data_IF_800605278800
#
_entry.id   IF_800605278800
#
_cell.length_a   1.000
_cell.length_b   1.000
_cell.length_c   1.000
_cell.angle_alpha   90.00
_cell.angle_beta   90.00
_cell.angle_gamma   90.00
#
_symmetry.space_group_name_H-M   'P 1'
#
loop_
_entity.id
_entity.type
_entity.pdbx_description
1 polymer ?
#
# COMPACT_ATOMS: atom_id res chain seq x y z
N UNK A 1 10.41 26.36 -11.71
CA UNK A 1 9.62 25.75 -10.09
C UNK A 1 10.12 24.64 -9.53
N UNK A 2 10.10 24.40 -8.53
CA UNK A 2 10.62 23.20 -8.24
C UNK A 2 9.55 22.19 -8.60
N UNK A 3 9.89 21.43 -9.31
CA UNK A 3 8.98 20.09 -9.79
C UNK A 3 7.80 19.57 -8.54
N UNK A 4 7.20 18.81 -8.98
CA UNK A 4 6.00 17.88 -8.65
C UNK A 4 6.96 16.96 -7.12
N UNK A 5 7.11 16.90 -6.35
CA UNK A 5 8.00 15.95 -5.33
C UNK A 5 7.58 14.53 -5.82
N UNK A 6 5.81 14.66 -5.71
CA UNK A 6 5.24 13.38 -5.41
C UNK A 6 5.48 12.51 -7.60
N UNK A 7 6.06 13.07 -7.98
CA UNK A 7 6.73 12.84 -9.53
C UNK A 7 7.39 11.79 -9.76
N UNK A 8 7.21 10.72 -9.79
CA UNK A 8 8.54 9.44 -10.02
C UNK A 8 9.10 9.30 -11.33
N UNK A 9 8.20 9.23 -12.29
CA UNK A 9 8.42 8.77 -13.68
C UNK A 9 7.22 8.58 -14.89
N UNK A 10 7.13 8.27 -15.54
CA UNK A 10 6.48 7.91 -16.80
C UNK A 10 5.68 6.27 -17.30
N UNK A 11 5.16 6.07 -17.49
CA UNK A 11 4.69 4.80 -18.25
C UNK A 11 5.09 4.75 -19.45
N UNK A 12 5.65 3.53 -19.71
CA UNK A 12 6.62 3.35 -20.97
C UNK A 12 5.93 1.89 -21.85
N UNK A 13 5.10 1.07 -21.18
CA UNK A 13 4.48 -0.09 -21.60
C UNK A 13 3.32 -0.67 -20.28
N UNK A 14 1.94 -0.92 -21.62
CA UNK A 14 1.14 -1.12 -20.47
C UNK A 14 -0.05 -2.38 -21.15
N UNK A 15 0.33 -3.52 -20.54
CA UNK A 15 -0.17 -5.19 -20.84
C UNK A 15 -1.09 -5.69 -20.02
N UNK A 16 -2.38 -4.62 -20.28
CA UNK A 16 -4.38 -5.28 -19.42
C UNK A 16 -3.98 -4.33 -18.21
N UNK A 17 -3.70 -4.78 -16.80
CA UNK A 17 -3.44 -4.13 -15.80
C UNK A 17 -2.56 -4.25 -15.27
N UNK A 18 -1.07 -4.60 -16.01
CA UNK A 18 0.23 -4.30 -15.82
C UNK A 18 0.95 -3.51 -16.51
N UNK A 19 1.20 -2.45 -15.71
CA UNK A 19 2.52 -1.09 -16.51
C UNK A 19 3.91 -1.08 -16.24
N UNK A 20 4.71 -0.57 -17.38
CA UNK A 20 6.01 -0.57 -16.91
C UNK A 20 6.39 0.92 -17.20
N UNK A 21 7.07 0.94 -16.09
CA UNK A 21 7.30 2.54 -15.25
C UNK A 21 8.90 2.81 -15.84
N UNK A 22 9.11 3.63 -16.49
CA UNK A 22 10.52 4.34 -16.30
C UNK A 22 10.79 5.06 -15.69
N UNK A 23 11.64 5.77 -14.32
CA UNK A 23 11.60 6.03 -12.92
C UNK A 23 12.55 7.54 -13.71
N UNK A 24 12.20 8.98 -13.33
CA UNK A 24 12.98 9.78 -13.77
C UNK A 24 14.89 10.01 -12.81
N UNK A 25 15.04 10.53 -13.39
CA UNK A 25 16.65 10.49 -13.19
C UNK A 25 16.75 11.58 -11.95
N UNK A 26 15.83 12.56 -11.46
CA UNK A 26 16.02 13.26 -9.57
C UNK A 26 15.73 12.23 -9.16
N UNK A 27 15.00 11.01 -9.19
CA UNK A 27 14.40 10.09 -8.15
C UNK A 27 15.85 9.07 -7.98
N UNK A 28 16.72 9.44 -8.00
CA UNK A 28 18.34 8.71 -8.48
C UNK A 28 18.50 8.65 -6.38
N UNK A 29 18.16 9.16 -5.99
CA UNK A 29 18.34 8.65 -4.68
C UNK A 29 17.13 7.51 -3.95
N UNK A 30 16.56 7.76 -4.79
CA UNK A 30 15.98 6.30 -4.25
C UNK A 30 14.33 6.68 -3.09
N UNK A 31 14.64 7.94 -2.49
CA UNK A 31 13.80 8.56 -1.15
C UNK A 31 13.51 9.93 -1.96
N UNK A 32 12.04 9.95 -1.53
CA UNK A 32 11.15 11.34 -2.26
C UNK A 32 10.60 12.03 -0.82
N UNK A 33 11.19 13.23 -0.44
CA UNK A 33 10.47 13.92 1.09
C UNK A 33 8.74 14.80 0.27
N UNK A 34 8.10 14.45 0.66
CA UNK A 34 6.78 15.10 0.95
C UNK A 34 5.99 15.06 1.92
N UNK A 35 5.92 16.82 2.46
CA UNK A 35 5.46 17.24 3.28
C UNK A 35 5.99 16.93 4.59
N UNK A 36 7.41 16.13 4.47
CA UNK A 36 8.36 16.17 5.70
C UNK A 36 8.52 15.10 6.03
N UNK A 37 7.53 14.06 5.06
CA UNK A 37 7.64 12.50 5.16
C UNK A 37 8.54 12.08 4.02
N UNK A 38 9.48 10.66 4.43
CA UNK A 38 10.39 10.15 3.26
C UNK A 38 9.78 8.76 2.57
N UNK A 39 9.60 9.11 1.58
CA UNK A 39 9.26 7.92 0.72
C UNK A 39 9.97 7.04 -0.10
N UNK A 40 9.96 5.78 -0.08
CA UNK A 40 11.52 4.75 -1.04
C UNK A 40 10.35 4.73 -2.37
N UNK A 41 11.24 4.98 -3.59
CA UNK A 41 10.71 5.08 -4.79
C UNK A 41 11.24 3.49 -5.41
N UNK A 42 10.19 3.14 -6.19
CA UNK A 42 10.81 1.83 -6.70
C UNK A 42 10.93 0.11 -5.57
N UNK A 43 10.49 0.22 -4.41
CA UNK A 43 9.84 -0.66 -3.83
C UNK A 43 9.23 -1.55 -3.60
N UNK A 44 9.38 -3.25 -4.09
CA UNK A 44 8.73 -4.18 -4.53
C UNK A 44 6.96 -3.80 -3.06
N UNK A 45 5.81 -4.16 -3.89
CA UNK A 45 5.04 -3.85 -2.50
C UNK A 45 4.36 -2.67 -2.61
N UNK A 46 5.04 -1.32 -3.32
CA UNK A 46 4.87 -0.07 -2.28
C UNK A 46 3.67 0.22 -4.03
N UNK A 47 3.18 1.51 -2.94
CA UNK A 47 2.09 1.67 -4.01
C UNK A 47 2.76 3.03 -5.39
N UNK A 48 2.02 3.05 -6.43
CA UNK A 48 2.08 3.82 -7.55
C UNK A 48 0.76 4.20 -7.72
N UNK A 49 0.72 5.85 -7.91
CA UNK A 49 -0.52 6.55 -8.71
C UNK A 49 -0.66 7.06 -10.14
N UNK A 50 -1.19 6.85 -10.99
CA UNK A 50 -1.19 7.63 -12.22
C UNK A 50 -2.73 8.89 -12.30
N UNK A 51 -2.41 9.35 -12.35
CA UNK A 51 -3.95 10.48 -12.77
C UNK A 51 -3.95 10.44 -13.86
N UNK A 52 -5.45 9.97 -14.10
CA UNK A 52 -6.04 10.41 -15.49
C UNK A 52 -7.37 11.37 -15.44
N UNK A 53 -7.00 12.49 -15.61
CA UNK A 53 -8.39 13.56 -15.66
C UNK A 53 -8.52 13.89 -14.11
N UNK A 54 -9.88 13.42 -13.64
CA UNK A 54 -10.52 13.36 -12.30
C UNK A 54 -10.39 11.80 -11.67
N UNK A 55 -9.90 10.76 -12.42
CA UNK A 55 -9.30 9.84 -11.43
C UNK A 55 -7.60 9.52 -11.79
N UNK A 56 -7.89 9.15 -10.30
CA UNK A 56 -6.25 8.46 -9.92
C UNK A 56 -6.59 6.81 -9.91
N UNK A 57 -5.66 6.37 -10.96
CA UNK A 57 -5.45 4.75 -11.02
C UNK A 57 -4.06 4.68 -9.57
N UNK A 58 -4.88 3.38 -9.03
CA UNK A 58 -3.42 3.13 -8.33
C UNK A 58 -2.72 1.40 -8.33
N UNK A 59 -1.46 1.37 -8.24
CA UNK A 59 -1.10 -0.03 -9.01
C UNK A 59 -0.07 -0.44 -7.48
N UNK A 60 0.21 -1.45 -7.34
CA UNK A 60 1.29 -1.91 -6.52
C UNK A 60 2.38 -2.52 -7.34
N UNK A 61 4.31 -2.24 -6.86
CA UNK A 61 5.23 -2.05 -7.53
C UNK A 61 5.43 -3.46 -6.81
N UNK A 62 5.53 -4.50 -8.60
CA UNK A 62 5.73 -6.00 -8.29
C UNK A 62 6.84 -6.44 -8.79
N UNK A 63 7.77 -5.32 -9.68
CA UNK A 63 9.35 -5.70 -10.05
C UNK A 63 9.69 -4.34 -10.12
N UNK A 64 10.89 -4.18 -9.85
CA UNK A 64 11.94 -3.08 -10.22
C UNK A 64 13.45 -3.63 -10.84
N UNK A 65 14.06 -2.93 -11.77
CA UNK A 65 15.19 -3.00 -12.13
C UNK A 65 16.13 -2.21 -12.53
N UNK A 66 17.15 -2.03 -13.37
CA UNK A 66 17.73 -1.17 -14.12
C UNK A 66 17.74 -1.59 -15.60
N UNK A 67 17.90 -0.83 -16.70
CA UNK A 67 17.83 -1.39 -17.97
C UNK A 67 19.21 -1.83 -18.34
N UNK A 68 20.03 -2.54 -19.02
CA UNK A 68 21.37 -2.72 -19.62
C UNK A 68 21.65 -1.27 -20.32
N UNK A 69 22.51 -0.61 -19.77
CA UNK A 69 23.26 0.60 -20.47
C UNK A 69 23.62 0.01 -21.85
N UNK A 70 23.73 0.50 -22.88
CA UNK A 70 24.33 0.87 -24.16
C UNK A 70 26.11 0.98 -23.95
N UNK A 71 26.84 0.52 -24.02
CA UNK A 71 28.15 0.44 -23.88
C UNK A 71 28.78 2.08 -24.05
N UNK A 72 28.35 3.22 -24.67
CA UNK A 72 28.64 4.22 -25.40
C UNK A 72 28.31 5.45 -23.72
N UNK A 73 27.77 4.59 -23.18
CA UNK A 73 26.25 5.80 -22.22
C UNK A 73 27.10 5.33 -21.01
N UNK A 74 27.44 4.32 -20.80
CA UNK A 74 28.19 3.23 -19.45
C UNK A 74 28.52 4.33 -18.49
N UNK A 75 29.58 5.34 -19.19
CA UNK A 75 30.26 6.11 -18.50
C UNK A 75 29.50 7.25 -17.72
N UNK A 76 28.63 7.91 -18.43
CA UNK A 76 27.62 8.70 -18.26
C UNK A 76 26.44 8.39 -17.63
N UNK A 77 25.85 7.36 -17.32
CA UNK A 77 24.66 6.29 -16.54
C UNK A 77 24.92 5.28 -16.20
N UNK A 78 25.65 5.13 -15.34
CA UNK A 78 26.43 3.85 -14.44
C UNK A 78 25.69 2.84 -14.17
N UNK A 79 23.93 3.13 -14.02
CA UNK A 79 23.24 2.41 -13.26
C UNK A 79 22.05 2.66 -14.49
N UNK A 80 22.10 2.86 -15.37
CA UNK A 80 21.11 2.57 -16.36
C UNK A 80 19.98 3.16 -16.04
N UNK A 81 18.90 3.49 -17.09
CA UNK A 81 17.75 3.79 -16.91
C UNK A 81 17.05 3.13 -15.94
N UNK A 82 16.53 3.08 -14.82
CA UNK A 82 15.77 2.30 -13.23
C UNK A 82 14.60 2.53 -13.89
N UNK A 83 13.68 1.23 -13.91
CA UNK A 83 12.28 0.53 -13.97
C UNK A 83 11.89 0.10 -12.98
N UNK A 84 10.63 0.26 -13.11
CA UNK A 84 9.34 -0.72 -12.10
C UNK A 84 8.09 -1.28 -13.04
N UNK A 85 7.74 -2.06 -12.42
CA UNK A 85 6.69 -2.99 -13.14
C UNK A 85 5.86 -2.92 -11.97
N UNK A 86 4.54 -2.59 -12.17
CA UNK A 86 3.10 -2.32 -11.60
C UNK A 86 1.92 -2.93 -12.12
N UNK A 87 1.35 -3.56 -11.03
CA UNK A 87 0.00 -3.97 -11.10
C UNK A 87 -1.11 -3.00 -10.65
N UNK A 88 -1.72 -2.83 -11.98
CA UNK A 88 -2.92 -1.91 -10.91
C UNK A 88 -3.77 -2.61 -10.44
N UNK A 89 -4.46 -1.93 -9.46
CA UNK A 89 -5.39 -2.57 -8.48
C UNK A 89 -6.49 -2.17 -8.30
N UNK A 90 -6.78 -0.90 -8.89
CA UNK A 90 -8.01 -0.20 -8.37
C UNK A 90 -8.11 1.28 -9.03
N UNK A 91 -9.23 2.02 -8.59
CA UNK A 91 -9.37 3.24 -8.93
C UNK A 91 -10.28 4.81 -8.14
N UNK A 92 -10.24 5.38 -8.44
CA UNK A 92 -11.00 6.32 -7.34
C UNK A 92 -11.15 7.81 -7.95
N UNK A 93 -12.09 8.21 -8.03
CA UNK A 93 -12.42 9.60 -8.44
C UNK A 93 -11.15 10.64 -7.26
N UNK A 94 -11.04 12.04 -7.73
CA UNK A 94 -10.09 12.51 -6.74
C UNK A 94 -11.48 13.47 -5.55
N UNK A 95 -10.94 13.01 -4.27
CA UNK A 95 -11.94 12.75 -2.86
C UNK A 95 -12.96 12.16 -2.97
N UNK A 96 -12.87 10.87 -3.80
CA UNK A 96 -14.21 10.20 -3.88
C UNK A 96 -13.46 8.55 -2.87
N UNK A 97 -14.00 7.47 -2.53
CA UNK A 97 -13.35 6.67 -2.14
C UNK A 97 -13.00 5.72 -3.27
N UNK A 98 -11.87 4.52 -2.96
CA UNK A 98 -10.97 3.65 -3.81
C UNK A 98 -12.49 2.81 -3.92
N UNK A 99 -12.58 2.15 -5.55
CA UNK A 99 -13.02 1.13 -5.82
C UNK A 99 -12.28 0.01 -6.33
N UNK A 100 -11.81 -1.18 -6.17
CA UNK A 100 -11.00 -2.20 -6.58
C UNK A 100 -11.29 -2.43 -8.53
N UNK A 101 -10.69 -3.01 -9.16
CA UNK A 101 -10.79 -2.97 -10.62
C UNK A 101 -10.29 -1.63 -11.44
N UNK A 102 -10.16 -0.88 -12.76
CA UNK A 102 -9.85 -0.60 -13.55
C UNK A 102 -10.75 -0.77 -14.88
N UNK A 103 -11.37 0.51 -14.86
CA UNK A 103 -12.33 1.14 -15.92
C UNK A 103 -11.99 1.28 -17.39
N UNK A 104 -10.42 1.98 -16.95
CA UNK A 104 -9.44 3.09 -17.92
C UNK A 104 -7.94 2.63 -17.52
N UNK A 105 -7.32 2.23 -18.60
CA UNK A 105 -6.38 2.40 -18.67
C UNK A 105 -5.00 3.30 -19.16
N UNK A 106 -3.98 3.65 -18.12
CA UNK A 106 -2.96 4.37 -18.64
C UNK A 106 -2.55 4.90 -20.21
N UNK A 107 -2.11 5.43 -20.59
CA UNK A 107 -1.02 5.85 -22.26
C UNK A 107 0.06 5.66 -21.77
N UNK A 108 0.94 5.44 -22.80
CA UNK A 108 2.81 5.40 -23.05
C UNK A 108 2.80 7.05 -22.64
N UNK A 109 3.75 7.48 -21.62
CA UNK A 109 4.26 9.40 -21.11
C UNK A 109 3.30 9.50 -20.12
N UNK A 110 1.90 8.63 -19.78
CA UNK A 110 1.15 9.06 -18.57
C UNK A 110 2.15 9.13 -17.56
N UNK A 111 1.93 10.40 -16.37
CA UNK A 111 2.76 10.67 -15.09
C UNK A 111 2.69 9.64 -14.10
N UNK A 112 3.30 9.24 -13.67
CA UNK A 112 3.53 8.27 -12.45
C UNK A 112 3.90 8.67 -11.53
N UNK A 113 2.94 9.25 -10.39
CA UNK A 113 3.50 9.35 -9.06
C UNK A 113 3.77 8.72 -7.86
N UNK A 114 4.51 8.67 -6.65
CA UNK A 114 4.12 8.07 -5.34
C UNK A 114 2.67 8.30 -4.66
N UNK A 115 2.56 7.36 -4.34
CA UNK A 115 1.54 7.38 -3.20
C UNK A 115 1.71 8.01 -1.67
N UNK A 116 1.10 8.84 -1.13
CA UNK A 116 1.35 9.68 0.06
C UNK A 116 0.71 8.68 0.98
N UNK A 117 0.95 9.52 2.11
CA UNK A 117 -0.38 8.55 3.34
C UNK A 117 -1.61 8.92 2.72
N UNK A 118 -2.01 10.54 2.45
CA UNK A 118 -3.34 10.97 1.91
C UNK A 118 -4.07 10.26 1.14
N UNK A 119 -3.11 9.77 0.18
CA UNK A 119 -3.77 8.71 -0.90
C UNK A 119 -4.22 7.21 -0.43
N UNK A 120 -3.52 7.07 0.48
CA UNK A 120 -3.49 5.47 1.13
C UNK A 120 -4.72 5.39 2.13
N UNK A 121 -5.32 7.15 2.86
CA UNK A 121 -6.46 6.97 3.31
C UNK A 121 -7.40 6.36 2.42
N UNK A 122 -7.72 7.06 0.96
CA UNK A 122 -8.26 6.55 0.29
C UNK A 122 -8.71 5.27 0.46
N UNK A 123 -7.24 4.49 0.26
CA UNK A 123 -7.23 3.15 -0.66
C UNK A 123 -8.25 2.21 0.68
N UNK A 124 -7.30 2.59 2.19
CA UNK A 124 -7.00 1.80 3.35
C UNK A 124 -8.67 2.45 4.19
N UNK A 125 -8.87 3.65 3.97
CA UNK A 125 -10.23 4.37 4.85
C UNK A 125 -9.24 5.26 6.03
N UNK A 126 -10.03 5.83 6.61
CA UNK A 126 -9.46 6.37 7.82
C UNK A 126 -8.87 6.09 9.56
N UNK A 127 -8.09 6.12 9.94
CA UNK A 127 -7.82 5.73 11.54
C UNK A 127 -9.12 6.18 12.54
N UNK A 128 -9.34 7.04 12.67
CA UNK A 128 -10.56 7.87 12.84
C UNK A 128 -11.89 7.66 12.75
N UNK A 129 -12.37 6.74 12.08
CA UNK A 129 -13.60 5.91 11.57
C UNK A 129 -13.35 4.60 12.74
N UNK A 130 -14.70 4.89 13.40
CA UNK A 130 -15.09 3.32 14.42
C UNK A 130 -15.20 2.17 13.57
N UNK A 131 -15.43 1.73 12.65
CA UNK A 131 -15.42 0.77 11.96
C UNK A 131 -13.90 0.35 11.72
N UNK A 132 -13.41 1.03 12.01
CA UNK A 132 -11.38 0.38 11.65
C UNK A 132 -10.91 0.59 12.35
N UNK A 133 -10.15 -0.67 13.17
CA UNK A 133 -9.38 -0.97 14.01
C UNK A 133 -7.84 -1.23 13.16
N UNK A 134 -7.20 -0.69 13.56
CA UNK A 134 -6.00 -0.61 13.39
C UNK A 134 -4.96 -2.03 14.01
N UNK A 135 -4.44 -2.81 12.86
CA UNK A 135 -3.87 -4.42 13.18
C UNK A 135 -2.56 -4.37 13.32
N UNK A 136 -1.83 -3.05 12.93
CA UNK A 136 -0.21 -2.78 12.33
C UNK A 136 -0.14 -2.44 11.42
N UNK A 137 1.06 -2.27 10.82
CA UNK A 137 0.90 -1.23 9.85
C UNK A 137 1.58 -1.91 8.71
N UNK A 138 1.48 -1.17 7.07
CA UNK A 138 1.93 -1.59 6.15
C UNK A 138 3.62 -1.87 6.14
N UNK A 139 3.69 -3.00 5.58
CA UNK A 139 5.65 -2.92 5.93
C UNK A 139 6.60 -2.51 4.74
N UNK A 140 5.55 -2.23 3.80
CA UNK A 140 6.18 -1.19 2.54
C UNK A 140 6.21 0.27 3.10
N UNK A 141 5.54 0.81 4.32
CA UNK A 141 5.51 2.09 4.47
C UNK A 141 4.79 2.58 6.05
N UNK A 142 5.53 2.40 7.06
CA UNK A 142 5.28 2.05 8.39
C UNK A 142 4.71 3.21 8.82
N UNK A 143 4.43 4.07 8.02
CA UNK A 143 3.64 5.43 9.17
C UNK A 143 2.27 5.17 8.31
N UNK A 144 2.12 3.99 7.63
CA UNK A 144 0.82 3.93 7.39
C UNK A 144 -0.07 2.79 8.49
N UNK A 145 -0.98 2.93 8.51
CA UNK A 145 -1.59 1.95 9.34
C UNK A 145 -2.25 0.71 8.75
N UNK A 146 -2.15 -0.12 9.17
CA UNK A 146 -3.00 -1.53 8.50
C UNK A 146 -4.62 -1.49 9.34
N UNK A 147 -5.55 -1.45 8.26
CA UNK A 147 -6.55 -0.98 8.97
C UNK A 147 -7.84 -2.58 8.93
N UNK A 148 -8.25 -2.55 9.36
CA UNK A 148 -9.29 -3.99 9.62
C UNK A 148 -10.99 -3.28 9.46
N UNK A 149 -11.81 -3.09 8.88
CA UNK A 149 -13.02 -2.97 8.58
C UNK A 149 -14.03 -4.26 9.66
N UNK A 150 -14.06 -3.74 11.29
CA UNK A 150 -14.80 -4.32 12.22
C UNK A 150 -16.11 -4.61 11.56
N UNK A 151 -17.03 -4.44 10.95
CA UNK A 151 -18.10 -4.35 10.55
C UNK A 151 -18.18 -5.97 9.47
N UNK A 152 -17.18 -5.65 8.59
CA UNK A 152 -16.60 -6.77 7.94
C UNK A 152 -16.07 -8.12 8.80
N UNK A 153 -15.48 -8.06 9.52
CA UNK A 153 -14.71 -9.36 10.22
C UNK A 153 -15.61 -9.86 11.11
N UNK A 154 -16.63 -9.00 11.89
CA UNK A 154 -17.81 -9.62 12.83
C UNK A 154 -18.92 -10.38 11.71
N UNK A 155 -19.11 -9.94 11.21
CA UNK A 155 -20.39 -10.30 10.49
C UNK A 155 -19.54 -11.68 9.20
N UNK A 156 -18.98 -11.89 9.10
CA UNK A 156 -17.86 -13.05 7.97
C UNK A 156 -16.79 -14.38 8.93
N UNK A 157 -17.04 -15.09 8.33
CA UNK A 157 -16.09 -15.82 8.42
C UNK A 157 -14.48 -15.31 8.63
N UNK A 158 -13.48 -15.59 9.40
CA UNK A 158 -12.14 -14.76 9.49
C UNK A 158 -11.27 -16.57 9.27
N UNK A 159 -10.04 -16.24 8.45
CA UNK A 159 -9.12 -17.54 8.96
C UNK A 159 -7.93 -16.65 9.07
N UNK A 160 -7.08 -16.83 10.17
CA UNK A 160 -5.34 -16.84 10.55
C UNK A 160 -4.67 -17.54 10.28
N UNK A 161 -4.03 -17.62 9.18
CA UNK A 161 -3.30 -18.86 8.68
C UNK A 161 -1.65 -18.24 8.73
N UNK A 162 -0.72 -19.29 8.89
CA UNK A 162 0.70 -19.04 8.97
C UNK A 162 1.49 -20.28 9.41
N UNK A 163 2.45 -20.58 9.25
CA UNK A 163 3.39 -21.22 9.81
C UNK A 163 4.03 -21.00 11.37
N UNK A 164 4.28 -22.24 11.61
CA UNK A 164 4.40 -22.03 14.00
C UNK A 164 5.41 -20.79 13.65
N UNK A 165 5.11 -20.11 14.58
CA UNK A 165 6.13 -18.97 15.20
C UNK A 165 6.13 -18.20 13.80
N UNK A 166 4.78 -17.49 13.28
CA UNK A 166 4.76 -16.71 12.31
C UNK A 166 3.84 -14.98 12.85
N UNK A 167 3.63 -15.53 13.88
CA UNK A 167 2.69 -14.29 14.85
C UNK A 167 1.22 -14.47 14.81
N UNK A 168 0.86 -15.57 14.71
CA UNK A 168 -1.10 -15.80 14.62
C UNK A 168 -1.54 -15.63 15.52
N UNK A 169 -1.37 -16.25 16.67
CA UNK A 169 -1.93 -15.97 18.09
C UNK A 169 -1.95 -14.41 18.63
N UNK A 170 -0.16 -13.84 18.45
CA UNK A 170 -0.46 -12.90 18.71
C UNK A 170 -1.15 -11.54 17.91
N UNK A 171 -1.48 -11.80 16.69
CA UNK A 171 -1.89 -11.34 15.92
C UNK A 171 -4.02 -11.41 16.41
N UNK A 172 -4.27 -12.62 16.82
CA UNK A 172 -5.57 -12.92 17.20
C UNK A 172 -5.77 -12.55 18.31
N UNK A 173 -4.36 -12.29 19.63
CA UNK A 173 -5.09 -11.72 20.67
C UNK A 173 -4.75 -10.53 20.70
N UNK A 174 -4.40 -9.63 19.89
CA UNK A 174 -4.27 -8.26 19.62
C UNK A 174 -5.49 -7.51 18.64
N UNK A 175 -6.58 -8.62 18.42
CA UNK A 175 -7.95 -8.28 17.49
C UNK A 175 -8.77 -8.22 18.66
N UNK A 176 -8.58 -9.44 19.50
CA UNK A 176 -9.61 -9.56 20.13
C UNK A 176 -9.31 -8.67 21.78
N UNK A 177 -7.93 -8.24 21.88
CA UNK A 177 -7.72 -7.11 23.06
C UNK A 177 -8.43 -5.52 22.49
N UNK A 178 -8.22 -5.41 20.81
CA UNK A 178 -9.04 -4.15 20.41
C UNK A 178 -10.62 -4.62 20.22
N UNK A 179 -11.04 -5.41 20.30
CA UNK A 179 -12.73 -5.91 19.92
C UNK A 179 -13.41 -5.73 21.57
N UNK A 180 -12.31 -5.93 22.10
CA UNK A 180 -12.49 -5.66 24.24
C UNK A 180 -12.66 -4.81 24.51
N UNK A 181 -12.55 -3.54 23.91
CA UNK A 181 -12.42 -2.16 24.49
C UNK A 181 -13.83 -1.47 24.54
N UNK A 182 -14.43 -1.55 25.59
CA UNK A 182 -16.07 -1.29 26.29
C UNK A 182 -15.36 -0.24 26.03
N UNK A 183 -15.18 0.95 25.49
CA UNK A 183 -15.52 2.02 25.61
C UNK A 183 -15.73 2.32 24.26
N UNK A 184 -15.06 1.88 22.90
CA UNK A 184 -15.43 1.82 21.88
C UNK A 184 -16.16 0.73 20.87
N UNK A 185 -16.42 -0.27 21.78
CA UNK A 185 -17.52 -1.24 21.56
C UNK A 185 -18.27 -1.93 23.01
N UNK A 186 -18.86 -1.07 23.27
CA UNK A 186 -19.85 -1.20 24.71
C UNK A 186 -20.69 -2.26 24.57
N UNK A 187 -21.11 -3.19 23.22
CA UNK A 187 -21.68 -3.83 22.57
C UNK A 187 -21.03 -5.55 22.83
N UNK A 188 -20.04 -5.32 22.40
CA UNK A 188 -19.34 -6.55 21.67
C UNK A 188 -19.23 -7.69 22.92
N UNK A 189 -18.86 -8.54 22.52
CA UNK A 189 -19.00 -10.09 23.14
C UNK A 189 -18.01 -11.36 22.27
N UNK A 190 -16.88 -11.23 22.54
CA UNK A 190 -16.09 -12.06 22.33
C UNK A 190 -15.66 -13.63 23.44
N UNK A 191 -16.22 -14.60 22.66
CA UNK A 191 -16.59 -16.09 22.98
C UNK A 191 -14.89 -16.51 22.75
N UNK A 192 -13.85 -17.38 23.02
CA UNK A 192 -12.48 -17.68 22.96
C UNK A 192 -12.53 -19.36 23.06
N UNK A 193 -12.75 -20.29 22.34
CA UNK A 193 -12.35 -21.54 22.24
C UNK A 193 -11.00 -22.16 22.29
N UNK A 194 -10.17 -22.04 23.27
CA UNK A 194 -9.28 -22.03 23.38
C UNK A 194 -8.50 -23.68 23.64
N UNK A 195 -8.07 -24.56 22.78
CA UNK A 195 -8.49 -25.93 22.80
C UNK A 195 -6.26 -26.34 23.22
N UNK A 196 -5.57 -25.13 22.91
CA UNK A 196 -4.22 -25.41 22.70
C UNK A 196 -3.62 -24.53 24.32
N UNK A 197 -4.91 -23.88 24.21
CA UNK A 197 -4.27 -22.72 25.63
C UNK A 197 -3.24 -21.68 25.40
N UNK A 198 -3.02 -21.17 24.41
CA UNK A 198 -2.47 -20.18 23.72
C UNK A 198 -2.70 -18.62 24.74
N UNK A 199 -3.83 -18.59 24.91
CA UNK A 199 -4.79 -17.23 24.73
C UNK A 199 -4.60 -16.89 26.22
N UNK A 200 -4.97 -18.10 27.44
CA UNK A 200 -5.16 -17.60 28.59
C UNK A 200 -4.35 -16.68 29.13
N UNK A 201 -3.04 -16.27 28.94
CA UNK A 201 -1.92 -15.37 29.26
C UNK A 201 -2.07 -13.74 28.78
N UNK A 202 -2.75 -13.63 27.28
CA UNK A 202 -2.43 -12.67 26.78
C UNK A 202 -4.09 -12.10 26.92
N UNK A 203 -5.19 -12.56 27.11
CA UNK A 203 -6.49 -12.17 27.46
C UNK A 203 -6.50 -11.62 28.92
N UNK A 204 -5.79 -11.76 29.90
CA UNK A 204 -5.99 -11.75 31.06
C UNK A 204 -5.82 -9.89 31.59
#
# INVERSE_FOLDING_TARGET
>A
MPGDPTLIGTVQDVRGATISILLDDDTASGISFVEGHGYRIGQVGSFVRVPLGFTDLFGIVTETGAGAVPEPLAETEPYGRRWMTAQLVGEGARGAHFERGVSQHPTVGDRVHLVTQRDLWRVYGRPEEPRFVQVGHLASAEAIPALVDVNRLVTRHVAVLGATGAGKSTTVAGLVHTLSDTQRYPSARVIVIDIHGEYASALR
#
